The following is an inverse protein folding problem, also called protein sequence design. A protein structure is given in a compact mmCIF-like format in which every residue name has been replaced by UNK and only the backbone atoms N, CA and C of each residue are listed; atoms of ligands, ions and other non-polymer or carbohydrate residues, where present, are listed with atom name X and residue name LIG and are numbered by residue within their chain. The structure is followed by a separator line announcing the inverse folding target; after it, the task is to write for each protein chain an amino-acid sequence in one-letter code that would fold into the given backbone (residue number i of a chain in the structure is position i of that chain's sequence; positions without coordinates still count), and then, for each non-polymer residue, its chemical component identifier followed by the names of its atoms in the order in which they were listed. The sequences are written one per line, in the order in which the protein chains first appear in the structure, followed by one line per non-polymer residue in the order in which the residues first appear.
data_IF_719200242177
#
_entry.id   IF_719200242177
#
_cell.length_a   1.000
_cell.length_b   1.000
_cell.length_c   1.000
_cell.angle_alpha   90.00
_cell.angle_beta   90.00
_cell.angle_gamma   90.00
#
_symmetry.space_group_name_H-M   'P 1'
#
loop_
_entity.id
_entity.type
_entity.pdbx_description
1 polymer ?
#
# COMPACT_ATOMS: atom_id res chain seq x y z
N UNK A 1 7.38 5.04 -18.05
CA UNK A 1 6.48 3.81 -18.27
C UNK A 1 4.46 4.62 -18.37
N UNK A 2 4.82 5.45 -17.16
CA UNK A 2 3.60 6.37 -16.79
C UNK A 2 3.30 7.13 -17.54
N UNK A 3 4.44 7.88 -18.14
CA UNK A 3 4.08 9.09 -19.35
C UNK A 3 3.87 8.42 -20.44
N UNK A 4 3.70 7.64 -21.28
CA UNK A 4 3.04 6.49 -22.49
C UNK A 4 1.78 6.66 -22.31
N UNK A 5 0.99 6.46 -20.97
CA UNK A 5 -0.55 6.29 -20.87
C UNK A 5 -1.19 7.60 -21.52
N UNK A 6 -1.71 7.40 -22.38
CA UNK A 6 -2.49 9.07 -22.48
C UNK A 6 -3.88 8.50 -22.54
N UNK A 7 -4.20 8.86 -20.97
CA UNK A 7 -5.47 8.91 -20.28
C UNK A 7 -5.46 10.36 -19.94
N UNK A 8 -6.94 10.94 -20.05
CA UNK A 8 -6.84 12.85 -19.31
C UNK A 8 -7.49 12.71 -17.66
N UNK A 9 -7.76 11.05 -17.33
CA UNK A 9 -7.75 11.06 -15.85
C UNK A 9 -6.50 11.08 -15.00
N UNK A 10 -5.32 10.51 -15.73
CA UNK A 10 -4.02 10.23 -15.05
C UNK A 10 -3.28 11.74 -14.63
N UNK A 11 -2.91 12.40 -14.10
CA UNK A 11 -2.24 12.98 -13.47
C UNK A 11 -0.95 12.80 -13.16
N UNK A 12 0.43 12.75 -13.82
CA UNK A 12 1.48 13.06 -13.20
C UNK A 12 1.81 14.23 -12.39
N UNK A 13 2.31 13.94 -11.35
CA UNK A 13 2.84 14.95 -9.98
C UNK A 13 4.24 14.47 -9.92
N UNK A 14 5.27 15.60 -10.21
CA UNK A 14 6.49 15.38 -9.87
C UNK A 14 7.01 15.51 -9.23
N UNK A 15 7.74 14.85 -7.96
CA UNK A 15 7.97 15.90 -7.02
C UNK A 15 9.62 15.48 -6.08
N UNK A 16 10.44 15.84 -5.52
CA UNK A 16 11.59 15.63 -4.92
C UNK A 16 11.08 14.97 -3.54
N UNK A 17 11.88 13.91 -3.71
CA UNK A 17 12.49 13.44 -1.99
C UNK A 17 13.07 13.96 -1.40
N UNK A 18 13.29 14.47 -0.15
CA UNK A 18 14.07 14.85 0.57
C UNK A 18 15.14 13.85 1.24
N UNK A 19 16.42 13.93 0.58
CA UNK A 19 17.16 12.79 1.01
C UNK A 19 17.59 12.94 2.74
N UNK A 20 17.71 14.03 2.81
CA UNK A 20 17.52 14.38 4.37
C UNK A 20 16.81 13.76 5.32
N UNK A 21 15.93 13.83 5.32
CA UNK A 21 14.63 12.68 5.92
C UNK A 21 14.66 11.90 6.12
N UNK A 22 15.70 11.22 7.14
CA UNK A 22 15.77 9.60 7.19
C UNK A 22 15.42 9.16 8.53
N UNK A 23 14.14 9.50 9.30
CA UNK A 23 13.72 8.87 9.70
C UNK A 23 12.26 8.56 9.92
N UNK A 24 11.40 7.20 10.23
CA UNK A 24 10.62 6.47 10.31
C UNK A 24 9.73 6.51 9.12
N UNK A 25 9.98 6.47 7.66
CA UNK A 25 9.31 6.66 7.05
C UNK A 25 8.78 7.88 6.78
N UNK A 26 8.61 9.15 7.26
CA UNK A 26 8.45 10.41 7.19
C UNK A 26 8.08 10.90 6.19
N UNK A 27 9.51 10.91 4.89
CA UNK A 27 9.43 11.05 3.53
C UNK A 27 8.23 10.56 2.80
N UNK A 28 8.10 9.32 3.06
CA UNK A 28 6.92 8.78 2.44
C UNK A 28 5.45 9.12 2.65
N UNK A 29 5.58 9.48 4.04
CA UNK A 29 4.21 10.07 4.40
C UNK A 29 4.09 11.74 3.61
N UNK A 30 5.09 12.01 3.43
CA UNK A 30 5.35 13.23 2.88
C UNK A 30 4.57 13.48 1.34
N UNK A 31 5.14 12.22 0.50
CA UNK A 31 4.82 11.95 -1.04
C UNK A 31 3.50 11.43 -0.89
N UNK A 32 2.80 10.30 0.14
CA UNK A 32 1.54 10.20 0.32
C UNK A 32 0.66 11.30 0.28
N UNK A 33 1.32 12.55 1.25
CA UNK A 33 0.20 13.61 1.33
C UNK A 33 0.37 14.65 -0.01
N UNK A 34 1.20 14.55 -0.41
CA UNK A 34 1.19 15.43 -1.74
C UNK A 34 0.38 14.94 -3.04
N UNK A 35 0.58 13.54 -2.94
CA UNK A 35 -0.53 12.36 -3.71
C UNK A 35 -1.79 12.95 -3.31
N UNK A 36 -2.45 12.84 -1.90
CA UNK A 36 -3.68 13.12 -1.27
C UNK A 36 -4.39 14.61 -1.62
N UNK A 37 -3.27 15.30 -1.67
CA UNK A 37 -3.63 16.90 -1.68
C UNK A 37 -3.97 17.32 -3.48
N UNK A 38 -3.48 16.30 -4.00
CA UNK A 38 -4.28 16.61 -5.53
C UNK A 38 -5.58 15.76 -5.70
N UNK A 39 -5.63 14.57 -4.79
CA UNK A 39 -6.94 14.42 -5.07
C UNK A 39 -8.59 15.52 -4.78
N UNK A 40 -9.58 15.61 -5.99
CA UNK A 40 -10.74 16.30 -6.10
C UNK A 40 -12.09 15.83 -5.79
N UNK A 41 -11.83 14.32 -5.83
CA UNK A 41 -13.36 13.50 -5.22
C UNK A 41 -13.34 13.49 -4.35
N UNK A 42 -14.36 12.89 -3.44
CA UNK A 42 -14.91 12.82 -2.21
C UNK A 42 -13.78 11.74 -1.62
N UNK A 43 -13.38 10.69 -1.70
CA UNK A 43 -12.33 10.31 -1.34
C UNK A 43 -11.07 9.80 -2.10
N UNK A 44 -10.42 9.71 -1.29
CA UNK A 44 -8.38 9.36 -1.52
C UNK A 44 -8.59 8.06 -1.67
N UNK A 45 -8.28 7.40 -2.87
CA UNK A 45 -7.58 5.90 -2.57
C UNK A 45 -6.00 5.90 -3.32
N UNK A 46 -5.82 5.58 -1.82
CA UNK A 46 -4.13 5.59 -1.84
C UNK A 46 -4.16 4.54 -2.28
N UNK A 47 -2.99 3.73 -3.22
CA UNK A 47 -2.26 2.27 -4.05
C UNK A 47 -1.08 2.40 -4.10
N UNK A 48 -0.29 1.74 -3.92
CA UNK A 48 1.23 1.76 -4.05
C UNK A 48 1.65 1.04 -5.29
N UNK A 49 3.05 1.30 -5.91
CA UNK A 49 3.32 0.46 -7.50
C UNK A 49 3.36 -1.10 -7.17
N UNK A 50 3.46 -1.26 -5.88
CA UNK A 50 3.50 -3.00 -5.97
C UNK A 50 2.24 -4.02 -5.51
N UNK A 51 1.06 -2.81 -5.33
CA UNK A 51 -0.33 -2.96 -4.83
C UNK A 51 -1.19 -3.28 -5.99
N UNK A 52 -1.80 -4.57 -6.07
CA UNK A 52 -2.91 -4.84 -7.14
C UNK A 52 -4.11 -4.78 -6.64
N UNK A 53 -6.09 -4.23 -6.75
CA UNK A 53 -7.08 -5.32 -6.51
C UNK A 53 -7.36 -6.05 -7.69
N UNK A 54 -8.05 -7.73 -7.24
CA UNK A 54 -8.52 -8.21 -8.09
C UNK A 54 -9.86 -7.71 -8.54
N UNK A 55 -9.59 -7.67 -9.93
CA UNK A 55 -11.06 -7.04 -11.24
C UNK A 55 -12.17 -7.27 -10.52
N UNK A 56 -12.18 -8.59 -10.00
CA UNK A 56 -13.66 -9.18 -9.74
C UNK A 56 -14.14 -8.13 -8.05
N UNK A 57 -12.99 -7.97 -7.65
CA UNK A 57 -13.65 -6.57 -6.14
C UNK A 57 -13.67 -5.64 -6.47
N UNK A 58 -13.25 -4.81 -8.03
CA UNK A 58 -13.69 -3.05 -8.16
C UNK A 58 -15.29 -3.02 -7.78
N UNK A 59 -16.18 -3.44 -8.45
CA UNK A 59 -17.65 -3.28 -8.57
C UNK A 59 -17.99 -3.07 -6.40
N UNK A 60 -17.42 -4.10 -6.04
CA UNK A 60 -17.30 -4.33 -4.24
C UNK A 60 -17.01 -3.10 -3.77
N UNK A 61 -15.88 -2.38 -4.09
CA UNK A 61 -14.69 -0.93 -3.61
C UNK A 61 -15.90 -0.12 -4.09
N UNK A 62 -16.10 0.36 -5.22
CA UNK A 62 -17.24 1.02 -5.34
C UNK A 62 -18.64 1.29 -4.48
N UNK A 63 -19.17 -0.03 -4.72
CA UNK A 63 -20.20 -0.10 -3.47
C UNK A 63 -20.39 0.37 -2.03
N UNK A 64 -18.95 0.46 -1.89
CA UNK A 64 -18.62 0.28 -0.32
C UNK A 64 -18.38 2.15 0.03
N UNK A 65 -17.66 2.37 -1.15
CA UNK A 65 -17.24 4.14 -1.57
C UNK A 65 -18.89 4.72 -1.09
N UNK A 66 -19.96 3.88 -2.22
CA UNK A 66 -20.95 4.90 -1.90
C UNK A 66 -21.98 4.53 -1.17
N UNK A 67 -21.84 3.25 -0.18
CA UNK A 67 -22.67 3.59 1.07
C UNK A 67 -22.11 4.14 1.97
N UNK A 68 -20.79 4.31 2.18
CA UNK A 68 -20.25 4.85 3.45
C UNK A 68 -20.08 5.79 3.31
N UNK A 69 -20.56 6.85 1.77
CA UNK A 69 -19.91 8.38 1.52
C UNK A 69 -20.96 9.41 2.65
N UNK A 70 -22.05 9.18 2.62
CA UNK A 70 -22.95 10.26 4.03
C UNK A 70 -22.88 9.82 5.16
N UNK A 71 -22.14 8.81 5.65
CA UNK A 71 -21.83 8.43 6.99
C UNK A 71 -20.92 9.04 7.78
N UNK A 72 -21.18 9.85 8.59
CA UNK A 72 -20.45 10.42 9.37
C UNK A 72 -19.58 9.91 10.00
N UNK A 73 -19.93 8.76 10.61
CA UNK A 73 -19.21 7.78 11.76
C UNK A 73 -17.89 6.95 10.74
N UNK A 74 -18.08 6.95 9.06
CA UNK A 74 -17.12 6.42 9.02
C UNK A 74 -16.50 7.46 7.90
N UNK A 75 -14.69 7.07 7.97
CA UNK A 75 -13.63 8.09 7.89
C UNK A 75 -12.87 7.45 6.49
N UNK A 76 -12.60 6.36 6.89
CA UNK A 76 -11.82 5.31 6.32
C UNK A 76 -12.62 4.03 5.71
N UNK A 77 -11.95 3.17 5.11
CA UNK A 77 -12.43 1.80 4.49
C UNK A 77 -10.84 1.28 4.43
N UNK A 78 -10.95 -0.04 5.18
CA UNK A 78 -9.71 -0.74 5.41
C UNK A 78 -9.39 -2.34 4.53
N UNK A 79 -9.05 -2.50 3.95
CA UNK A 79 -8.54 -4.02 3.31
C UNK A 79 -7.79 -4.65 3.83
N UNK A 80 -7.64 -5.96 3.72
CA UNK A 80 -6.99 -6.97 4.02
C UNK A 80 -5.65 -7.07 3.08
N UNK A 81 -4.82 -7.98 3.57
CA UNK A 81 -3.66 -7.74 2.76
C UNK A 81 -3.16 -9.31 2.69
N UNK A 82 -2.75 -9.85 1.26
CA UNK A 82 -1.93 -10.49 0.75
C UNK A 82 -0.28 -10.37 0.44
N UNK A 83 0.37 -10.39 1.84
CA UNK A 83 1.69 -9.65 1.38
C UNK A 83 2.84 -11.33 0.52
N UNK A 84 2.75 -11.64 -0.90
CA UNK A 84 3.48 -12.41 -1.54
C UNK A 84 4.64 -12.22 -1.23
N UNK A 85 5.63 -13.35 -0.97
CA UNK A 85 6.69 -13.33 -0.68
C UNK A 85 8.10 -14.32 -1.23
N UNK A 86 9.03 -13.78 -1.75
CA UNK A 86 10.11 -14.62 -2.93
C UNK A 86 9.04 -14.91 -3.96
N UNK A 87 7.63 -15.44 -4.17
CA UNK A 87 7.33 -15.66 -5.20
C UNK A 87 5.74 -15.46 -5.29
N UNK A 88 4.91 -15.09 -6.42
CA UNK A 88 3.49 -15.40 -6.42
C UNK A 88 2.63 -16.36 -6.18
N UNK A 89 3.48 -17.31 -5.37
CA UNK A 89 2.25 -18.52 -4.57
C UNK A 89 2.71 -18.59 -3.06
N UNK A 90 3.09 -17.81 -2.81
CA UNK A 90 3.51 -17.74 -1.45
C UNK A 90 3.02 -16.34 -0.67
N UNK A 91 2.10 -16.23 0.62
CA UNK A 91 2.36 -15.35 1.30
C UNK A 91 2.80 -15.50 2.67
N UNK A 92 2.80 -14.33 3.35
CA UNK A 92 3.50 -14.23 4.30
C UNK A 92 2.12 -14.01 5.33
N UNK A 93 2.09 -15.11 6.50
CA UNK A 93 1.24 -15.36 7.98
C UNK A 93 1.54 -15.21 9.02
N UNK A 94 2.56 -13.41 9.47
CA UNK A 94 3.08 -13.16 10.33
C UNK A 94 2.70 -12.10 11.25
N UNK A 95 2.56 -12.08 12.65
CA UNK A 95 2.12 -11.31 13.59
C UNK A 95 3.43 -9.74 13.12
N UNK A 96 4.26 -9.79 12.40
CA UNK A 96 5.12 -8.72 12.45
C UNK A 96 4.56 -8.04 11.20
N UNK A 97 3.85 -8.19 10.02
CA UNK A 97 2.77 -8.35 8.83
C UNK A 97 1.65 -7.57 9.22
N UNK A 98 1.35 -6.26 8.61
CA UNK A 98 -0.02 -5.48 8.72
C UNK A 98 -0.64 -6.67 8.21
N UNK A 99 -1.99 -7.30 8.57
CA UNK A 99 -2.79 -7.74 7.59
C UNK A 99 -3.83 -7.08 7.10
N UNK A 100 -4.11 -5.74 7.91
CA UNK A 100 -4.90 -5.22 7.21
C UNK A 100 -4.67 -3.48 7.68
N UNK A 101 -4.99 -2.86 6.31
CA UNK A 101 -4.53 -0.98 6.28
C UNK A 101 -6.04 -0.39 5.60
N UNK A 102 -6.10 0.88 5.96
CA UNK A 102 -6.95 1.70 5.20
C UNK A 102 -6.39 2.19 3.91
N UNK A 103 -6.68 1.90 3.16
CA UNK A 103 -6.68 2.73 1.33
C UNK A 103 -7.21 3.61 1.25
N UNK A 104 -8.75 3.62 1.68
CA UNK A 104 -9.91 5.01 1.30
C UNK A 104 -9.56 5.53 2.15
N UNK A 105 -9.41 6.76 1.89
CA UNK A 105 -9.90 7.78 3.36
C UNK A 105 -10.93 9.15 2.57
N UNK A 106 -11.61 9.67 3.35
CA UNK A 106 -12.67 10.85 3.00
C UNK A 106 -11.94 12.29 3.12
N UNK A 107 -12.18 12.98 1.85
CA UNK A 107 -11.07 13.68 1.41
C UNK A 107 -11.36 15.09 2.04
N UNK A 108 -12.84 14.85 2.95
CA UNK A 108 -13.49 16.11 3.49
C UNK A 108 -12.67 16.14 4.59
N UNK A 109 -12.05 15.09 5.08
CA UNK A 109 -11.36 15.11 6.80
C UNK A 109 -10.11 15.40 6.89
N UNK A 110 -9.75 16.73 8.10
CA UNK A 110 -8.00 17.11 8.99
C UNK A 110 -7.73 15.63 8.79
N UNK A 111 -6.75 14.96 7.73
CA UNK A 111 -6.18 13.66 7.86
C UNK A 111 -4.87 14.20 7.57
N UNK A 112 -4.03 12.96 7.86
CA UNK A 112 -2.69 13.33 7.85
C UNK A 112 -1.58 11.93 7.90
N UNK A 113 -0.72 11.67 6.96
CA UNK A 113 0.08 10.50 6.86
C UNK A 113 1.51 10.68 7.61
N UNK A 114 2.11 10.12 8.64
CA UNK A 114 2.96 10.47 9.30
C UNK A 114 4.16 9.72 8.61
N UNK A 115 3.70 8.62 8.25
CA UNK A 115 4.54 7.69 7.10
C UNK A 115 3.99 7.16 5.87
N UNK A 116 4.36 6.44 5.07
CA UNK A 116 4.01 5.52 4.11
C UNK A 116 2.69 4.53 4.30
N UNK A 117 2.65 4.27 5.39
CA UNK A 117 1.80 2.98 5.91
C UNK A 117 0.38 3.68 6.18
N UNK A 118 0.21 4.46 7.12
CA UNK A 118 -1.31 4.92 7.61
C UNK A 118 -1.49 6.22 7.52
N UNK A 119 -2.65 6.14 7.87
CA UNK A 119 -3.29 7.99 8.01
C UNK A 119 -3.91 7.93 9.58
N UNK A 120 -3.77 9.17 9.68
CA UNK A 120 -4.26 10.01 11.34
C UNK A 120 -5.36 10.71 11.02
N UNK A 121 -6.00 11.19 11.53
CA UNK A 121 -7.13 12.22 11.38
C UNK A 121 -6.82 13.19 13.15
N UNK A 122 -6.98 14.45 12.44
CA UNK A 122 -6.44 15.34 13.66
C UNK A 122 -7.92 15.94 13.88
N UNK A 123 -7.88 15.42 15.49
CA UNK A 123 -8.95 15.96 16.47
C UNK A 123 -8.99 17.32 16.79
N UNK A 124 -10.46 17.96 17.24
CA UNK A 124 -10.50 19.70 17.86
C UNK A 124 -9.14 19.88 17.85
N UNK A 125 -8.69 19.14 19.22
CA UNK A 125 -7.40 19.32 20.05
C UNK A 125 -6.00 19.24 19.23
N UNK A 126 -5.86 19.09 18.17
CA UNK A 126 -4.67 18.66 16.96
C UNK A 126 -3.72 17.66 17.37
N UNK A 127 -4.61 16.81 18.06
CA UNK A 127 -4.11 15.30 18.57
C UNK A 127 -4.16 14.54 17.54
N UNK A 128 -3.63 13.80 16.91
CA UNK A 128 -3.87 12.55 15.91
C UNK A 128 -4.85 11.35 16.21
N UNK A 129 -5.09 10.46 15.66
CA UNK A 129 -5.88 9.44 15.81
C UNK A 129 -6.36 8.47 15.01
N UNK A 130 -6.50 7.54 14.66
CA UNK A 130 -6.91 6.55 13.77
C UNK A 130 -8.40 7.28 13.37
N UNK A 131 -8.19 6.68 11.71
CA UNK A 131 -9.72 7.25 11.29
C UNK A 131 -11.24 5.99 11.85
N UNK A 132 -11.88 6.18 11.57
CA UNK A 132 -13.29 5.48 12.32
C UNK A 132 -13.18 4.66 10.78
N UNK A 133 -12.76 3.39 10.84
CA UNK A 133 -12.96 2.82 9.05
C UNK A 133 -13.80 1.36 9.36
N UNK A 134 -14.33 1.62 8.19
CA UNK A 134 -14.92 -0.24 7.98
C UNK A 134 -14.46 -0.92 6.88
N UNK A 135 -14.25 -2.14 7.61
CA UNK A 135 -13.72 -3.42 6.73
C UNK A 135 -14.53 -3.56 5.17
N UNK A 136 -14.00 -3.64 4.27
CA UNK A 136 -14.47 -3.92 3.05
C UNK A 136 -14.75 -5.30 2.65
N UNK A 137 -14.09 -6.08 3.57
CA UNK A 137 -14.04 -7.88 3.19
C UNK A 137 -12.88 -7.91 1.68
N UNK A 138 -12.53 -7.27 1.19
CA UNK A 138 -11.20 -7.19 0.05
C UNK A 138 -10.23 -7.11 0.64
N UNK A 139 -9.26 -7.94 0.05
CA UNK A 139 -7.82 -7.74 -0.22
C UNK A 139 -6.92 -7.44 -1.32
N UNK A 140 -6.10 -6.23 -0.82
CA UNK A 140 -4.85 -6.02 -1.65
C UNK A 140 -3.59 -6.64 -1.66
N UNK A 141 -3.58 -7.20 -2.98
CA UNK A 141 -2.47 -8.22 -3.67
C UNK A 141 -1.13 -6.73 -3.32
N UNK A 142 -0.42 -7.67 -2.75
CA UNK A 142 0.97 -7.02 -2.16
C UNK A 142 2.21 -7.72 -2.69
N UNK A 143 2.82 -6.91 -4.06
CA UNK A 143 3.66 -8.04 -4.33
C UNK A 143 5.05 -7.23 -4.38
N UNK A 144 5.51 -6.70 -3.96
CA UNK A 144 6.64 -5.52 -3.04
C UNK A 144 7.93 -6.69 -2.27
N UNK A 145 7.75 -7.97 -2.12
CA UNK A 145 8.42 -8.71 -2.09
C UNK A 145 8.47 -10.10 -3.15
N UNK A 146 7.85 -10.05 -4.06
CA UNK A 146 8.17 -10.71 -5.48
C UNK A 146 9.33 -9.84 -6.28
N UNK A 147 10.18 -10.59 -6.08
CA UNK A 147 11.69 -10.21 -6.69
C UNK A 147 12.64 -11.28 -6.07
N UNK A 148 13.81 -11.08 -6.79
CA UNK A 148 15.13 -11.55 -6.90
C UNK A 148 15.80 -11.43 -5.29
N UNK A 149 16.44 -12.16 -4.62
CA UNK A 149 17.28 -11.45 -3.31
C UNK A 149 18.14 -10.75 -4.03
N UNK A 150 18.88 -10.57 -5.28
CA UNK A 150 19.39 -9.34 -5.70
C UNK A 150 18.82 -8.09 -5.69
N UNK A 151 17.93 -8.14 -6.64
CA UNK A 151 16.45 -6.98 -6.27
C UNK A 151 16.31 -6.69 -5.17
N UNK A 152 16.23 -7.69 -4.03
CA UNK A 152 15.29 -7.15 -2.67
C UNK A 152 16.25 -6.60 -1.87
N UNK A 153 17.39 -6.72 -2.09
CA UNK A 153 19.07 -6.27 -1.20
C UNK A 153 19.44 -4.74 -2.20
N UNK A 154 19.20 -4.62 -3.38
CA UNK A 154 19.29 -3.02 -3.94
C UNK A 154 17.47 -2.61 -2.99
N UNK A 155 16.75 -3.05 -3.25
CA UNK A 155 15.64 -2.24 -2.66
C UNK A 155 15.80 -1.94 -1.15
N UNK A 156 15.99 -2.78 -0.41
CA UNK A 156 16.68 -2.59 1.25
C UNK A 156 17.71 -1.00 1.09
N UNK A 157 18.53 -1.62 0.23
CA UNK A 157 19.45 -0.12 0.24
C UNK A 157 19.46 0.86 0.17
N UNK A 158 18.58 1.25 -1.14
CA UNK A 158 17.76 2.36 -1.09
C UNK A 158 16.70 2.98 -0.40
N UNK A 159 16.42 1.87 0.56
CA UNK A 159 14.71 1.77 1.15
C UNK A 159 14.49 2.51 2.46
N UNK A 160 15.84 1.53 3.03
CA UNK A 160 16.06 1.16 4.43
C UNK A 160 16.18 2.78 5.55
N UNK A 161 17.30 3.36 4.39
CA UNK A 161 17.72 4.87 4.72
C UNK A 161 16.61 5.79 5.27
N UNK A 162 15.73 5.81 5.10
CA UNK A 162 14.06 6.40 4.94
C UNK A 162 13.53 6.08 6.38
N UNK A 163 13.64 4.66 6.69
CA UNK A 163 13.24 4.28 8.13
C UNK A 163 14.32 4.51 9.72
N UNK A 164 15.85 5.04 9.16
CA UNK A 164 16.40 5.36 9.74
C UNK A 164 17.24 3.56 10.33
N UNK A 165 17.19 2.98 9.43
CA UNK A 165 17.33 1.51 9.50
C UNK A 165 18.89 1.32 8.32
N UNK A 166 19.34 0.63 8.98
CA UNK A 166 20.46 0.13 8.27
C UNK A 166 20.05 -1.55 6.80
N UNK A 167 20.56 -1.32 5.47
CA UNK A 167 20.52 -2.44 4.62
C UNK A 167 20.15 -3.79 5.45
N UNK A 168 19.18 -4.52 5.14
CA UNK A 168 19.00 -5.69 5.29
C UNK A 168 19.88 -6.80 4.21
N UNK A 169 20.11 -8.02 4.49
CA UNK A 169 20.45 -8.68 3.99
C UNK A 169 19.00 -10.02 3.55
N UNK A 170 18.71 -9.70 2.11
CA UNK A 170 17.48 -10.65 2.47
C UNK A 170 17.93 -12.10 2.03
N UNK A 171 17.77 -13.26 2.75
CA UNK A 171 17.89 -14.32 2.14
C UNK A 171 16.79 -15.34 2.23
N UNK A 172 15.99 -15.74 1.22
CA UNK A 172 14.58 -16.40 1.13
C UNK A 172 15.09 -17.67 1.44
N UNK A 173 16.05 -18.54 1.51
CA UNK A 173 16.70 -19.87 2.37
C UNK A 173 16.46 -19.66 4.44
N UNK A 174 16.76 -18.79 4.43
CA UNK A 174 16.49 -18.08 5.98
C UNK A 174 15.17 -18.22 6.80
N UNK A 175 14.39 -17.91 5.69
CA UNK A 175 12.70 -17.51 6.06
C UNK A 175 12.55 -18.84 7.10
N UNK A 176 11.64 -18.23 8.28
CA UNK A 176 10.90 -19.03 8.93
C UNK A 176 9.66 -19.91 7.84
N UNK A 177 9.62 -20.89 7.55
CA UNK A 177 8.95 -21.72 6.87
C UNK A 177 7.65 -21.40 7.69
N UNK A 178 7.71 -21.28 8.80
CA UNK A 178 5.87 -21.47 9.65
C UNK A 178 4.94 -20.66 9.50
N UNK A 179 5.60 -18.87 8.74
CA UNK A 179 4.93 -18.02 8.67
C UNK A 179 4.33 -18.09 6.96
N UNK A 180 5.04 -18.86 6.77
CA UNK A 180 4.72 -19.17 4.62
C UNK A 180 3.31 -19.90 4.43
N UNK A 181 2.57 -19.49 3.88
CA UNK A 181 1.08 -20.26 3.46
C UNK A 181 1.37 -20.02 2.05
N UNK A 182 0.44 -21.22 1.43
CA UNK A 182 0.51 -21.57 0.15
C UNK A 182 -0.36 -20.70 -0.45
N UNK A 183 -0.33 -19.94 -1.15
CA UNK A 183 -2.04 -18.71 -1.75
C UNK A 183 -2.69 -19.50 -2.57
N UNK A 184 -3.65 -19.70 -2.03
CA UNK A 184 -4.96 -20.77 -2.89
C UNK A 184 -6.07 -19.66 -3.95
N UNK A 185 -6.08 -18.30 -4.14
CA UNK A 185 -6.95 -18.02 -4.81
C UNK A 185 -6.57 -17.89 -6.22
N UNK A 186 -7.08 -16.74 -6.78
CA UNK A 186 -6.74 -16.14 -8.23
C UNK A 186 -5.81 -15.06 -8.53
N UNK A 187 -4.77 -14.99 -8.93
CA UNK A 187 -4.46 -13.41 -9.63
C UNK A 187 -5.12 -12.67 -9.97
N UNK A 188 -5.52 -11.30 -9.93
CA UNK A 188 -5.29 -10.13 -10.52
C UNK A 188 -5.11 -10.69 -12.38
N UNK A 189 -5.56 -10.24 -13.05
CA UNK A 189 -5.30 -10.30 -14.55
C UNK A 189 -4.59 -9.44 -15.02
N UNK A 190 -4.53 -8.36 -14.51
CA UNK A 190 -3.10 -7.11 -15.10
C UNK A 190 -1.71 -7.66 -14.23
N UNK A 191 -1.11 -9.00 -13.52
CA UNK A 191 -0.28 -9.25 -13.20
C UNK A 191 0.47 -10.58 -13.90
N UNK A 192 -1.05 -11.17 -14.28
CA UNK A 192 -0.69 -12.43 -15.24
C UNK A 192 0.50 -12.79 -16.06
N UNK A 193 1.23 -12.25 -16.74
CA UNK A 193 2.06 -11.38 -17.84
C UNK A 193 2.83 -11.10 -17.11
N UNK A 194 2.93 -10.36 -15.94
CA UNK A 194 4.01 -9.65 -14.83
C UNK A 194 4.79 -10.44 -14.24
N UNK A 195 4.39 -11.56 -13.79
CA UNK A 195 4.84 -12.32 -12.81
C UNK A 195 6.77 -12.48 -12.93
N UNK A 196 7.27 -11.56 -12.53
CA UNK A 196 8.51 -12.15 -12.52
C UNK A 196 8.83 -13.61 -12.57
N UNK A 197 9.18 -14.14 -13.53
CA UNK A 197 10.35 -15.50 -13.61
C UNK A 197 10.93 -15.81 -12.70
N UNK A 198 10.73 -16.17 -11.26
CA UNK A 198 11.25 -16.05 -10.22
C UNK A 198 11.55 -17.50 -10.14
N UNK A 199 12.40 -18.64 -10.94
CA UNK A 199 13.10 -19.79 -10.77
C UNK A 199 11.44 -20.81 -10.52
N UNK A 200 11.50 -21.11 -12.16
CA UNK A 200 11.00 -22.57 -12.34
C UNK A 200 11.93 -23.34 -11.73
#
# INVERSE_FOLDING_TARGET
MIHSIKDKKIRVIESKWNDGMQDRGYVYGQQKMISQFNCTGDWAFYIEGDEVYHENDLDQIKKSMEIYLNDSNVEALVFDFYHFYGNANSILDSPGWYRSEARIIKNSIRSYAPDGLFWLVLDSNKKGRYPRAKKTGISCYHYGWVRTEEQMNLKSSKVQKYWGGKPMTIDYSQMDQSIIKEFQGSHPLVVKDWRPKINE
#
